data_IF_182772817912
#
_entry.id   IF_182772817912
#
_cell.length_a   1.000
_cell.length_b   1.000
_cell.length_c   1.000
_cell.angle_alpha   90.00
_cell.angle_beta   90.00
_cell.angle_gamma   90.00
#
_symmetry.space_group_name_H-M   'P 1'
#
loop_
_entity.id
_entity.type
_entity.pdbx_description
1 polymer ?
#
# COMPACT_ATOMS: atom_id res chain seq x y z
N UNK A 1 1.82 20.43 -6.99
CA UNK A 1 3.03 18.81 -6.93
C UNK A 1 2.60 18.25 -6.18
N UNK A 2 2.55 18.31 -4.83
CA UNK A 2 2.16 16.99 -4.12
C UNK A 2 1.15 16.92 -4.35
N UNK A 3 -0.03 16.77 -4.48
CA UNK A 3 -1.06 16.64 -5.11
C UNK A 3 -0.74 15.41 -6.05
N UNK A 4 0.00 15.53 -7.32
CA UNK A 4 0.36 14.82 -8.48
C UNK A 4 1.18 13.55 -7.70
N UNK A 5 2.38 14.16 -7.03
CA UNK A 5 2.92 13.03 -6.23
C UNK A 5 2.54 11.61 -5.30
N UNK A 6 0.92 12.28 -4.24
CA UNK A 6 0.63 11.49 -3.91
C UNK A 6 -0.31 10.73 -4.82
N UNK A 7 -1.12 11.26 -5.98
CA UNK A 7 -1.50 10.80 -6.72
C UNK A 7 -0.59 9.34 -6.99
N UNK A 8 0.37 9.89 -8.11
CA UNK A 8 1.23 8.72 -8.23
C UNK A 8 1.63 8.03 -7.33
N UNK A 9 1.79 7.86 -5.92
CA UNK A 9 2.12 6.80 -4.91
C UNK A 9 1.26 6.01 -4.85
N UNK A 10 -0.11 6.39 -4.72
CA UNK A 10 -1.92 5.97 -4.07
C UNK A 10 -1.28 4.78 -5.49
N UNK A 11 -1.40 5.44 -6.85
CA UNK A 11 -1.49 4.41 -8.01
C UNK A 11 -0.30 3.68 -8.41
N UNK A 12 0.61 3.51 -7.51
CA UNK A 12 1.72 2.51 -7.52
C UNK A 12 1.74 1.49 -5.96
N UNK A 13 1.19 1.98 -5.36
CA UNK A 13 0.50 1.27 -3.83
C UNK A 13 -0.81 0.29 -4.47
N UNK A 14 -1.63 0.51 -5.25
CA UNK A 14 -2.78 0.71 -5.97
C UNK A 14 -2.18 -0.37 -6.81
N UNK A 15 -0.83 -0.48 -7.90
CA UNK A 15 -1.15 -1.45 -8.55
C UNK A 15 -0.50 -2.58 -8.20
N UNK A 16 0.98 -2.19 -7.29
CA UNK A 16 1.52 -3.30 -7.06
C UNK A 16 0.34 -4.15 -5.57
N UNK A 17 -0.18 -3.60 -5.22
CA UNK A 17 -1.17 -4.46 -3.91
C UNK A 17 -1.96 -5.18 -4.98
N UNK A 18 -2.77 -4.52 -5.71
CA UNK A 18 -3.90 -5.48 -6.67
C UNK A 18 -2.66 -6.81 -7.18
N UNK A 19 -2.00 -6.26 -8.10
CA UNK A 19 -1.57 -7.16 -9.11
C UNK A 19 -0.45 -8.37 -8.43
N UNK A 20 0.34 -7.51 -7.00
CA UNK A 20 1.08 -8.52 -6.91
C UNK A 20 0.86 -8.92 -4.97
N UNK A 21 0.39 -8.25 -4.22
CA UNK A 21 -0.07 -9.25 -3.02
C UNK A 21 -0.66 -9.25 -2.79
N UNK A 22 -2.62 -8.87 -3.62
CA UNK A 22 -3.59 -9.84 -3.63
C UNK A 22 -3.47 -10.89 -4.08
N UNK A 23 -2.55 -11.25 -5.30
CA UNK A 23 -2.27 -12.32 -6.06
C UNK A 23 -1.73 -13.01 -5.46
N UNK A 24 -0.58 -12.62 -4.76
CA UNK A 24 0.41 -13.51 -4.04
C UNK A 24 -0.11 -14.35 -2.27
N UNK A 25 -1.29 -13.46 -2.17
CA UNK A 25 -1.76 -14.04 -0.76
C UNK A 25 -2.45 -15.20 -1.25
N UNK A 26 -1.47 -16.51 -0.50
CA UNK A 26 -2.26 -17.65 -0.32
C UNK A 26 -2.26 -17.96 1.08
N UNK A 27 -2.35 -19.08 1.29
CA UNK A 27 -2.74 -19.72 2.83
C UNK A 27 -1.91 -19.59 3.55
N UNK A 28 -0.48 -19.51 3.49
CA UNK A 28 0.33 -19.05 4.22
C UNK A 28 1.17 -17.74 4.94
N UNK A 29 0.30 -16.41 3.90
CA UNK A 29 0.33 -15.36 4.49
C UNK A 29 -0.15 -14.56 5.37
N UNK A 30 0.70 -14.79 6.44
CA UNK A 30 0.23 -13.89 7.68
C UNK A 30 -0.85 -12.67 7.47
N UNK A 31 -1.98 -12.94 8.72
CA UNK A 31 -2.91 -12.09 8.68
C UNK A 31 -2.83 -10.62 8.65
N UNK A 32 -1.74 -10.19 9.63
CA UNK A 32 -1.24 -8.78 9.59
C UNK A 32 -0.73 -8.24 8.44
N UNK A 33 -0.11 -9.13 7.48
CA UNK A 33 0.41 -8.44 6.25
C UNK A 33 -1.16 -8.13 5.40
N UNK A 34 -2.12 -9.28 5.16
CA UNK A 34 -3.20 -9.17 4.70
C UNK A 34 -3.66 -8.06 5.08
N UNK A 35 -4.14 -7.44 6.54
CA UNK A 35 -4.90 -6.29 6.79
C UNK A 35 -4.25 -5.36 6.49
N UNK A 36 -2.75 -5.18 5.93
CA UNK A 36 -1.97 -4.24 6.12
C UNK A 36 -2.02 -3.52 4.30
N UNK A 37 -1.75 -4.87 3.57
CA UNK A 37 -2.31 -4.64 2.09
C UNK A 37 -3.50 -4.37 1.89
N UNK A 38 -4.30 -4.71 2.67
CA UNK A 38 -5.84 -4.40 2.64
C UNK A 38 -6.16 -3.10 2.47
N UNK A 39 -5.68 -2.58 3.85
CA UNK A 39 -5.88 -1.26 3.85
C UNK A 39 -5.18 -0.05 3.03
N UNK A 40 -4.03 -0.45 2.67
CA UNK A 40 -3.12 0.44 1.76
C UNK A 40 -3.93 0.20 0.34
N UNK A 41 -4.43 -0.76 -0.12
CA UNK A 41 -5.53 -1.16 -1.48
C UNK A 41 -6.85 -0.16 -1.16
N UNK A 42 -7.31 -0.15 0.24
CA UNK A 42 -8.45 0.69 0.39
C UNK A 42 -8.33 2.30 0.17
N UNK A 43 -7.29 2.39 0.89
CA UNK A 43 -6.74 3.86 1.43
C UNK A 43 -6.40 4.21 -0.41
N UNK A 44 -5.56 3.29 -1.27
CA UNK A 44 -4.80 4.01 -2.57
C UNK A 44 -6.34 3.94 -3.47
N UNK A 45 -7.05 3.23 -3.38
CA UNK A 45 -8.68 3.09 -4.17
C UNK A 45 -9.42 5.16 -3.64
N UNK A 46 -9.86 4.74 -2.54
CA UNK A 46 -10.17 6.29 -2.17
C UNK A 46 -9.63 7.29 -2.64
N UNK A 47 -8.28 7.63 -2.87
CA UNK A 47 -7.20 8.68 -3.24
C UNK A 47 -7.52 8.61 -4.68
N UNK A 48 -7.70 7.40 -4.90
CA UNK A 48 -7.48 7.55 -6.65
C UNK A 48 -8.77 7.42 -7.60
N UNK A 49 -9.95 7.01 -6.44
CA UNK A 49 -11.28 7.28 -6.87
C UNK A 49 -12.24 8.64 -6.57
N UNK A 50 -11.66 9.09 -5.35
CA UNK A 50 -12.09 10.61 -4.58
C UNK A 50 -12.53 11.51 -5.88
N UNK A 51 -11.72 12.04 -6.72
CA UNK A 51 -12.21 12.98 -7.88
C UNK A 51 -13.19 12.49 -8.35
N UNK A 52 -13.83 11.45 -8.88
CA UNK A 52 -14.77 11.30 -9.49
C UNK A 52 -16.08 11.46 -8.49
N UNK A 53 -16.20 11.40 -7.48
CA UNK A 53 -17.47 11.41 -6.48
C UNK A 53 -17.33 13.02 -5.98
N UNK A 54 -16.33 13.84 -6.94
CA UNK A 54 -16.17 15.66 -5.97
C UNK A 54 -15.65 15.71 -5.25
N UNK A 55 -15.08 14.48 -4.36
CA UNK A 55 -13.99 14.33 -3.34
C UNK A 55 -12.67 15.03 -3.58
N UNK A 56 -12.25 16.18 -3.19
CA UNK A 56 -10.47 16.24 -3.81
C UNK A 56 -9.81 15.69 -2.39
N UNK A 57 -8.82 15.41 -3.03
CA UNK A 57 -8.42 14.48 -1.84
C UNK A 57 -7.41 15.73 -1.10
N UNK A 58 -7.68 16.28 0.01
CA UNK A 58 -6.78 17.48 0.82
C UNK A 58 -5.85 16.57 1.73
N UNK A 59 -4.35 15.83 1.06
CA UNK A 59 -3.58 14.85 1.55
C UNK A 59 -3.06 15.58 2.93
N UNK A 60 -3.19 15.44 4.20
CA UNK A 60 -2.20 16.15 5.37
C UNK A 60 -1.12 15.65 5.07
N UNK A 61 -0.09 16.10 5.96
CA UNK A 61 1.09 15.63 6.46
C UNK A 61 1.44 14.15 6.75
N UNK A 62 0.15 14.16 7.46
CA UNK A 62 -0.12 13.13 8.52
C UNK A 62 -0.47 11.89 7.88
N UNK A 63 -1.33 11.57 6.89
CA UNK A 63 -1.74 10.73 5.62
C UNK A 63 -0.74 10.35 5.18
N UNK A 64 0.01 11.30 4.73
CA UNK A 64 1.24 11.20 3.73
C UNK A 64 2.65 10.72 4.66
N UNK A 65 2.58 10.44 5.63
CA UNK A 65 3.73 10.03 7.04
C UNK A 65 2.76 8.53 7.32
N UNK A 66 1.80 8.64 7.01
CA UNK A 66 0.93 7.18 7.85
C UNK A 66 1.33 6.00 6.17
N UNK A 67 1.00 6.84 5.19
CA UNK A 67 1.14 5.63 4.12
C UNK A 67 2.60 5.55 3.82
N UNK A 68 3.14 6.49 4.01
CA UNK A 68 5.06 6.14 4.05
C UNK A 68 5.34 5.29 5.08
N UNK A 69 4.43 5.32 6.40
CA UNK A 69 5.38 4.18 7.65
C UNK A 69 4.63 2.82 6.99
N UNK A 70 2.95 3.06 6.76
CA UNK A 70 2.96 1.65 5.62
C UNK A 70 3.67 0.60 4.83
N UNK A 71 3.84 1.92 4.14
CA UNK A 71 4.62 1.24 2.86
C UNK A 71 5.97 0.46 3.16
N UNK A 72 6.74 1.61 4.11
CA UNK A 72 7.79 0.90 4.40
C UNK A 72 7.64 -0.35 5.30
N UNK A 73 7.00 -0.74 6.12
CA UNK A 73 6.76 -1.77 7.03
C UNK A 73 6.73 -2.78 6.18
N UNK A 74 5.55 -2.67 5.22
CA UNK A 74 5.17 -3.50 4.43
C UNK A 74 6.54 -3.95 3.32
N UNK A 75 7.33 -3.10 3.02
CA UNK A 75 8.16 -3.12 2.32
C UNK A 75 9.62 -4.28 2.74
N UNK A 76 9.50 -3.45 4.29
CA UNK A 76 10.61 -4.13 5.76
C UNK A 76 10.77 -5.66 5.58
N UNK A 77 9.09 -5.93 6.07
CA UNK A 77 8.90 -7.71 6.29
C UNK A 77 8.64 -8.45 4.94
N UNK A 78 8.48 -7.57 3.67
CA UNK A 78 8.19 -8.50 2.57
C UNK A 78 10.19 -8.86 2.44
N UNK A 79 11.06 -8.33 2.86
CA UNK A 79 12.70 -8.54 2.69
C UNK A 79 12.51 -9.50 3.98
N UNK A 80 12.41 -8.93 5.04
CA UNK A 80 12.25 -10.05 5.88
C UNK A 80 11.78 -11.93 5.64
N UNK A 81 10.80 -11.60 4.99
CA UNK A 81 10.69 -13.05 4.89
C UNK A 81 11.30 -13.39 3.62
N UNK A 82 11.65 -12.70 2.73
CA UNK A 82 12.70 -13.24 1.83
C UNK A 82 13.98 -13.92 2.07
N UNK A 83 14.84 -13.20 3.24
CA UNK A 83 15.77 -13.82 4.08
C UNK A 83 15.65 -14.85 4.32
N UNK A 84 14.32 -15.08 5.23
CA UNK A 84 14.33 -16.39 5.94
C UNK A 84 14.60 -17.45 4.88
N UNK A 85 13.95 -17.75 3.47
CA UNK A 85 14.08 -18.11 2.69
C UNK A 85 14.81 -18.74 2.18
N UNK A 86 15.89 -17.72 2.06
CA UNK A 86 17.34 -17.70 1.69
C UNK A 86 18.67 -18.63 1.96
N UNK A 87 17.97 -18.81 3.53
CA UNK A 87 19.04 -19.55 4.55
C UNK A 87 19.15 -21.29 4.61
N UNK A 88 17.94 -21.67 3.91
CA UNK A 88 17.39 -22.86 3.41
C UNK A 88 18.02 -24.11 2.33
#
# INVERSE_FOLDING_TARGET
MLLSVYFAAALLILCRGLFVAINRMGRHTAPTTRVAWLLLTTGAVDIVLGPLFGRVPAPTYGDALLLAALAWYVLWRDYATASDEGEK
#
